data_IF_296018544356
#
_entry.id   IF_296018544356
#
_cell.length_a   1.000
_cell.length_b   1.000
_cell.length_c   1.000
_cell.angle_alpha   90.00
_cell.angle_beta   90.00
_cell.angle_gamma   90.00
#
_symmetry.space_group_name_H-M   'P 1'
#
loop_
_entity.id
_entity.type
_entity.pdbx_description
1 polymer ?
#
# COMPACT_ATOMS: atom_id res chain seq x y z
N UNK A 1 -14.32 1.67 -5.34
CA UNK A 1 -14.21 1.79 -6.55
C UNK A 1 -13.19 2.84 -7.27
N UNK A 2 -12.94 2.17 -8.63
CA UNK A 2 -11.31 3.10 -8.68
C UNK A 2 -12.11 3.99 -9.95
N UNK A 3 -11.96 5.29 -8.99
CA UNK A 3 -11.77 6.85 -9.94
C UNK A 3 -11.33 7.01 -11.45
N UNK A 4 -12.30 6.75 -12.55
CA UNK A 4 -11.70 6.70 -13.75
C UNK A 4 -11.00 8.18 -14.29
N UNK A 5 -10.78 9.58 -13.23
CA UNK A 5 -10.17 10.32 -13.61
C UNK A 5 -8.42 10.07 -13.23
N UNK A 6 -8.54 9.15 -12.08
CA UNK A 6 -7.14 9.03 -11.37
C UNK A 6 -6.52 8.24 -12.53
N UNK A 7 -6.93 7.34 -13.36
CA UNK A 7 -6.26 6.41 -14.53
C UNK A 7 -6.04 7.45 -15.56
N UNK A 8 -7.09 8.20 -15.91
CA UNK A 8 -6.70 9.59 -16.83
C UNK A 8 -5.12 10.65 -16.31
N UNK A 9 -5.65 10.98 -15.57
CA UNK A 9 -4.33 11.54 -14.73
C UNK A 9 -2.99 10.87 -14.86
N UNK A 10 -3.08 9.50 -14.28
CA UNK A 10 -1.98 8.78 -14.01
C UNK A 10 -1.54 8.28 -15.84
N UNK A 11 -2.15 8.06 -17.04
CA UNK A 11 -1.52 7.94 -18.21
C UNK A 11 -0.97 8.94 -18.87
N UNK A 12 -1.82 10.28 -18.34
CA UNK A 12 -1.29 11.60 -18.82
C UNK A 12 0.28 12.07 -17.74
N UNK A 13 0.49 11.69 -17.09
CA UNK A 13 2.11 11.75 -16.50
C UNK A 13 2.51 10.78 -17.26
N UNK A 14 2.55 9.35 -17.47
CA UNK A 14 3.26 8.55 -18.20
C UNK A 14 3.44 9.04 -19.28
N UNK A 15 2.91 9.67 -20.20
CA UNK A 15 3.23 10.52 -21.17
C UNK A 15 3.98 11.89 -21.10
N UNK A 16 3.49 12.38 -20.51
CA UNK A 16 4.47 13.79 -20.07
C UNK A 16 5.73 13.57 -19.48
N UNK A 17 6.63 12.32 -18.98
CA UNK A 17 7.53 12.19 -18.62
C UNK A 17 8.04 11.22 -19.53
N UNK A 18 7.09 10.65 -20.80
CA UNK A 18 7.76 9.64 -21.94
C UNK A 18 7.99 8.28 -21.10
N UNK A 19 7.60 7.68 -20.30
CA UNK A 19 8.00 6.83 -19.22
C UNK A 19 7.49 5.13 -19.89
N UNK A 20 8.23 4.36 -21.25
CA UNK A 20 7.82 3.73 -21.44
C UNK A 20 8.08 2.54 -21.01
N UNK A 21 8.56 2.65 -19.90
CA UNK A 21 8.49 1.37 -18.71
C UNK A 21 7.82 1.32 -17.82
N UNK A 22 6.53 1.81 -18.09
CA UNK A 22 5.68 1.59 -17.20
C UNK A 22 4.43 1.08 -17.62
N UNK A 23 3.92 0.31 -16.76
CA UNK A 23 2.20 -0.76 -17.58
C UNK A 23 1.13 -0.14 -16.58
N UNK A 24 -0.14 0.14 -16.84
CA UNK A 24 -1.14 0.60 -16.27
C UNK A 24 -1.81 -0.25 -15.69
N UNK A 25 -2.22 -1.09 -14.98
CA UNK A 25 -3.00 -2.38 -14.73
C UNK A 25 -4.26 -1.77 -13.72
N UNK A 26 -5.43 -2.16 -13.93
CA UNK A 26 -6.61 -1.34 -13.60
C UNK A 26 -7.18 -2.89 -12.67
N UNK A 27 -7.21 -2.75 -11.11
CA UNK A 27 -7.35 -3.55 -10.47
C UNK A 27 -8.05 -3.39 -8.85
N UNK A 28 -8.28 -4.24 -8.44
CA UNK A 28 -8.92 -3.78 -6.91
C UNK A 28 -8.70 -5.06 -5.88
N UNK A 29 -7.86 -4.54 -5.22
CA UNK A 29 -7.09 -5.49 -4.32
C UNK A 29 -7.86 -6.50 -3.40
N UNK A 30 -8.63 -5.69 -3.15
CA UNK A 30 -10.28 -6.55 -2.02
C UNK A 30 -10.99 -7.01 -2.43
N UNK A 31 -11.11 -7.33 -4.17
CA UNK A 31 -11.61 -8.45 -4.92
C UNK A 31 -10.82 -9.43 -5.68
N UNK A 32 -9.63 -9.49 -5.09
CA UNK A 32 -8.59 -10.78 -5.90
C UNK A 32 -8.00 -9.95 -7.03
N UNK A 33 -8.18 -9.21 -7.78
CA UNK A 33 -7.89 -8.71 -8.88
C UNK A 33 -6.42 -8.15 -9.42
N UNK A 34 -5.91 -8.96 -8.24
CA UNK A 34 -3.89 -9.08 -8.92
C UNK A 34 -3.79 -9.03 -10.38
N UNK A 35 -2.63 -8.70 -10.36
CA UNK A 35 -2.19 -9.06 -11.34
C UNK A 35 -0.97 -10.34 -11.49
N UNK A 36 -0.98 -11.23 -12.94
CA UNK A 36 -0.67 -12.29 -12.90
C UNK A 36 0.99 -12.60 -13.13
N UNK A 37 1.55 -11.12 -12.71
CA UNK A 37 2.57 -10.94 -12.56
C UNK A 37 3.45 -11.84 -11.92
N UNK A 38 4.93 -11.72 -11.92
CA UNK A 38 6.23 -11.92 -11.14
C UNK A 38 6.73 -10.65 -10.45
N UNK A 39 6.86 -9.99 -9.47
CA UNK A 39 7.84 -9.27 -8.76
C UNK A 39 8.68 -9.23 -8.48
N UNK A 40 10.42 -8.46 -8.45
CA UNK A 40 11.16 -8.47 -7.44
C UNK A 40 10.95 -7.17 -6.18
N UNK A 41 10.01 -6.56 -6.07
CA UNK A 41 9.39 -5.59 -5.51
C UNK A 41 7.97 -5.08 -5.86
N UNK A 42 7.35 -5.43 -4.31
CA UNK A 42 6.06 -4.33 -4.32
C UNK A 42 5.82 -3.63 -3.22
N UNK A 43 5.42 -2.56 -3.73
CA UNK A 43 5.36 -0.97 -2.71
C UNK A 43 4.03 -0.74 -2.58
N UNK A 44 3.30 -0.44 -1.94
CA UNK A 44 2.27 0.25 -1.65
C UNK A 44 2.26 1.21 -0.17
N UNK A 45 1.60 2.43 -0.79
CA UNK A 45 0.91 3.02 0.43
C UNK A 45 -0.97 2.43 0.10
N UNK A 46 -1.22 1.83 0.85
CA UNK A 46 -2.29 1.80 1.04
C UNK A 46 -3.37 2.70 2.18
N UNK A 47 -4.49 3.31 1.83
CA UNK A 47 -5.68 3.44 2.89
C UNK A 47 -5.48 2.63 4.21
N UNK A 48 -5.14 3.85 5.20
CA UNK A 48 -4.96 2.79 6.64
C UNK A 48 -5.78 3.44 8.04
N UNK A 49 -6.71 5.12 7.59
CA UNK A 49 -7.09 5.56 8.72
C UNK A 49 -8.74 4.99 8.88
N UNK A 50 -8.54 4.35 10.38
CA UNK A 50 -9.62 3.92 10.81
C UNK A 50 -10.98 4.86 10.90
N UNK A 51 -12.24 4.33 10.76
CA UNK A 51 -13.36 5.51 11.06
C UNK A 51 -13.65 6.31 11.98
N UNK A 52 -13.18 5.92 13.22
CA UNK A 52 -12.74 6.36 14.20
C UNK A 52 -11.59 7.98 14.24
N UNK A 53 -11.00 7.59 13.37
CA UNK A 53 -9.84 8.87 13.27
C UNK A 53 -9.95 9.82 12.60
N UNK A 54 -10.99 9.20 11.54
CA UNK A 54 -11.48 10.42 10.43
C UNK A 54 -11.98 12.26 10.77
N UNK A 55 -12.28 12.25 11.92
CA UNK A 55 -12.58 13.06 12.71
C UNK A 55 -11.07 14.48 12.83
N UNK A 56 -10.44 13.12 13.15
CA UNK A 56 -8.84 14.16 13.79
C UNK A 56 -7.87 14.27 12.75
N UNK A 57 -8.51 13.75 11.58
CA UNK A 57 -7.27 14.30 10.33
C UNK A 57 -6.98 15.81 9.81
N UNK A 58 -5.83 15.66 9.41
CA UNK A 58 -5.66 16.96 9.11
C UNK A 58 -6.56 17.89 8.22
N UNK A 59 -6.50 19.00 8.45
CA UNK A 59 -7.46 19.91 6.76
C UNK A 59 -7.28 19.40 5.57
N UNK A 60 -5.48 19.13 4.95
CA UNK A 60 -5.40 18.66 4.66
C UNK A 60 -5.66 17.75 3.43
N UNK A 61 -5.65 16.67 4.59
CA UNK A 61 -5.96 15.20 4.33
C UNK A 61 -7.87 15.45 3.80
N UNK A 62 -8.57 16.34 4.36
CA UNK A 62 -9.69 16.00 4.51
C UNK A 62 -10.31 16.07 2.93
N UNK A 63 -9.72 16.76 1.95
CA UNK A 63 -9.27 17.06 0.41
C UNK A 63 -9.55 15.63 -0.09
N UNK A 64 -8.70 14.53 0.36
CA UNK A 64 -8.85 13.37 -0.22
C UNK A 64 -10.02 12.73 -0.53
N UNK A 65 -10.17 12.18 -1.17
CA UNK A 65 -11.50 10.72 -1.65
C UNK A 65 -11.22 10.23 -0.18
N UNK A 66 -12.60 9.93 0.98
CA UNK A 66 -12.45 9.15 1.97
C UNK A 66 -11.92 7.26 1.29
N UNK A 67 -12.19 7.25 0.17
CA UNK A 67 -11.63 5.86 -0.51
C UNK A 67 -10.12 5.48 -0.01
N UNK A 68 -9.96 6.99 -0.37
CA UNK A 68 -8.22 6.99 -0.44
C UNK A 68 -7.63 6.94 1.27
N UNK A 69 -8.55 6.97 2.21
CA UNK A 69 -7.84 7.48 3.41
C UNK A 69 -8.35 6.09 4.22
N UNK A 70 -9.99 5.32 4.10
CA UNK A 70 -10.11 4.32 5.07
C UNK A 70 -9.07 2.70 4.44
N UNK A 71 -9.07 2.56 5.82
CA UNK A 71 -8.39 1.20 6.21
C UNK A 71 -8.72 0.52 6.67
N UNK A 72 -10.15 0.18 6.98
CA UNK A 72 -11.36 -0.67 7.13
C UNK A 72 -11.53 -0.07 8.81
N UNK A 73 -11.96 -1.32 9.69
CA UNK A 73 -11.89 -1.09 11.20
C UNK A 73 -10.59 -0.36 12.30
N UNK A 74 -10.13 -0.98 11.87
CA UNK A 74 -8.64 -1.53 12.15
C UNK A 74 -7.14 -0.25 11.90
N UNK A 75 -7.30 -0.18 10.75
CA UNK A 75 -6.77 0.17 9.42
C UNK A 75 -5.60 -1.21 8.92
N UNK A 76 -5.93 -2.11 9.05
CA UNK A 76 -5.18 -3.40 8.71
C UNK A 76 -5.94 -3.97 7.67
N UNK A 77 -6.95 -3.45 6.90
CA UNK A 77 -7.89 -4.01 5.81
C UNK A 77 -6.96 -4.42 4.87
N UNK A 78 -6.39 -3.30 4.16
CA UNK A 78 -5.75 -3.34 2.56
C UNK A 78 -4.39 -3.96 2.94
N UNK A 79 -3.74 -3.84 3.58
CA UNK A 79 -2.26 -4.89 4.21
C UNK A 79 -2.57 -5.85 4.24
N UNK A 80 -3.62 -6.79 4.66
CA UNK A 80 -4.00 -7.95 4.87
C UNK A 80 -3.95 -7.88 3.68
N UNK A 81 -4.90 -7.54 2.95
CA UNK A 81 -4.96 -8.15 1.38
C UNK A 81 -4.30 -7.79 0.19
N UNK A 82 -3.09 -7.16 0.35
CA UNK A 82 -2.19 -6.76 -0.26
C UNK A 82 -1.35 -8.15 0.02
N UNK A 83 -0.85 -8.52 1.22
CA UNK A 83 0.01 -9.44 1.63
C UNK A 83 -0.88 -11.05 1.19
N UNK A 84 -1.93 -11.11 1.43
CA UNK A 84 -2.75 -12.44 0.58
C UNK A 84 -2.77 -12.58 -0.50
N UNK A 85 -2.79 -11.35 -1.29
CA UNK A 85 -3.10 -11.43 -3.14
C UNK A 85 -1.99 -11.78 -3.90
N UNK A 86 -0.86 -10.19 -3.16
CA UNK A 86 0.63 -10.30 -3.74
C UNK A 86 1.69 -11.19 -3.61
N UNK A 87 1.81 -11.81 -2.24
CA UNK A 87 2.72 -12.98 -1.32
C UNK A 87 3.25 -13.87 -2.46
N UNK A 88 2.32 -14.58 -3.19
CA UNK A 88 2.50 -15.75 -4.27
C UNK A 88 3.15 -14.94 -5.73
N UNK A 89 2.80 -13.38 -5.81
CA UNK A 89 3.61 -12.83 -7.45
C UNK A 89 5.14 -11.91 -6.95
N UNK A 90 5.54 -12.28 -5.56
CA UNK A 90 6.61 -11.89 -5.16
C UNK A 90 7.77 -13.29 -5.76
N UNK A 91 8.66 -13.08 -6.21
CA UNK A 91 10.03 -13.65 -6.37
C UNK A 91 10.35 -14.26 -4.88
N UNK A 92 11.54 -15.34 -5.20
CA UNK A 92 11.85 -15.54 -3.86
C UNK A 92 13.29 -14.80 -3.48
N UNK A 93 12.67 -14.28 -2.72
CA UNK A 93 14.21 -12.92 -2.06
C UNK A 93 13.38 -11.50 -2.46
N UNK A 94 12.11 -11.78 -3.01
CA UNK A 94 11.48 -10.29 -3.56
C UNK A 94 11.14 -9.62 -2.31
N UNK A 95 10.84 -7.94 -2.41
CA UNK A 95 10.45 -7.60 -1.38
C UNK A 95 9.46 -7.17 -1.73
N UNK A 96 8.29 -6.91 -0.44
CA UNK A 96 7.55 -6.19 0.14
C UNK A 96 7.65 -5.09 0.95
N UNK A 97 7.14 -3.56 0.44
CA UNK A 97 7.33 -2.63 1.71
C UNK A 97 5.85 -1.82 1.50
N UNK A 98 5.99 -1.01 2.57
CA UNK A 98 4.45 -0.36 3.25
C UNK A 98 4.96 0.69 3.77
N UNK A 99 4.03 1.93 3.55
CA UNK A 99 4.32 3.07 4.04
C UNK A 99 2.87 2.55 5.22
N UNK A 100 2.94 3.55 6.46
CA UNK A 100 2.39 2.78 7.41
C UNK A 100 2.00 4.11 8.19
N UNK A 101 1.12 4.30 8.40
CA UNK A 101 0.12 5.10 9.89
C UNK A 101 0.98 5.27 11.09
N UNK A 102 1.00 6.35 11.50
CA UNK A 102 1.51 6.63 12.98
C UNK A 102 0.48 5.65 13.61
N UNK A 103 2.13 4.71 14.84
CA UNK A 103 1.78 3.29 15.12
C UNK A 103 1.44 1.97 14.91
N UNK A 104 1.15 2.39 13.65
CA UNK A 104 1.14 0.86 13.06
C UNK A 104 1.56 0.15 12.38
N UNK A 105 2.78 0.14 12.56
CA UNK A 105 4.28 -0.20 12.23
C UNK A 105 4.49 -2.04 12.74
N UNK A 106 4.31 -1.89 13.80
CA UNK A 106 3.89 -2.93 14.64
C UNK A 106 2.48 -4.22 14.67
N UNK A 107 1.92 -3.65 13.86
CA UNK A 107 0.54 -4.32 13.96
C UNK A 107 0.62 -4.71 11.83
N UNK A 108 1.07 -4.46 10.98
CA UNK A 108 1.80 -4.72 9.87
C UNK A 108 2.96 -5.88 10.04
N UNK A 109 4.18 -5.29 10.44
CA UNK A 109 5.30 -6.33 10.70
C UNK A 109 4.66 -7.55 11.20
N UNK A 110 3.41 -8.26 12.19
CA UNK A 110 2.81 -8.79 12.70
C UNK A 110 2.50 -9.98 11.50
N UNK A 111 1.35 -9.00 10.65
CA UNK A 111 0.68 -9.30 9.82
C UNK A 111 1.98 -10.07 8.72
N UNK A 112 3.08 -9.25 8.18
CA UNK A 112 3.74 -9.89 7.63
C UNK A 112 4.57 -11.10 7.69
N UNK A 113 4.79 -11.04 9.17
CA UNK A 113 5.77 -12.34 10.21
C UNK A 113 4.67 -13.94 9.78
N UNK A 114 3.38 -13.39 10.52
CA UNK A 114 2.42 -14.30 10.35
C UNK A 114 2.16 -15.01 8.39
N UNK A 115 2.82 -14.05 7.40
CA UNK A 115 2.62 -14.69 6.45
C UNK A 115 3.94 -15.10 6.21
N UNK A 116 4.41 -15.44 7.21
CA UNK A 116 6.03 -16.22 7.01
C UNK A 116 7.17 -15.24 5.84
N UNK A 117 6.64 -14.11 5.99
CA UNK A 117 7.86 -12.79 5.27
C UNK A 117 9.40 -13.13 6.23
N UNK A 118 10.49 -12.17 6.36
CA UNK A 118 11.64 -12.45 6.74
C UNK A 118 11.85 -11.10 6.79
N UNK A 119 13.02 -10.99 7.44
CA UNK A 119 14.02 -9.66 7.49
C UNK A 119 12.86 -8.07 7.69
N UNK A 120 11.93 -8.54 8.17
CA UNK A 120 10.93 -7.37 8.51
C UNK A 120 11.77 -5.85 9.33
N UNK A 121 11.53 -4.98 8.41
CA UNK A 121 12.90 -3.92 8.64
C UNK A 121 11.27 -2.53 8.92
N UNK A 122 11.52 -1.71 9.81
CA UNK A 122 11.19 -0.30 10.22
C UNK A 122 11.95 0.69 10.05
N UNK A 123 11.85 1.43 9.16
CA UNK A 123 12.46 2.75 8.85
C UNK A 123 11.18 4.13 9.27
N UNK A 124 12.15 4.97 9.62
CA UNK A 124 11.78 6.36 10.26
C UNK A 124 11.30 7.41 9.27
N UNK A 125 11.19 8.23 9.10
CA UNK A 125 10.78 9.44 8.54
C UNK A 125 11.97 10.56 9.20
N UNK A 126 12.07 11.74 8.58
CA UNK A 126 12.81 12.77 9.03
C UNK A 126 12.18 13.13 10.00
N UNK A 127 11.12 12.87 10.85
CA UNK A 127 10.61 13.68 11.74
C UNK A 127 11.04 12.46 13.23
N UNK A 128 11.18 11.35 12.51
CA UNK A 128 12.16 10.51 13.69
C UNK A 128 10.34 9.29 13.65
N UNK A 129 9.53 9.36 13.10
CA UNK A 129 8.08 8.64 13.31
C UNK A 129 8.60 6.97 12.46
N UNK A 130 8.23 6.46 12.68
CA UNK A 130 8.27 5.20 11.89
C UNK A 130 6.58 5.14 10.83
N UNK A 131 7.28 4.81 9.45
CA UNK A 131 6.87 5.54 8.32
C UNK A 131 7.22 3.89 7.31
N UNK A 132 7.75 3.00 7.07
CA UNK A 132 8.05 2.27 6.56
C UNK A 132 8.56 1.12 6.79
N UNK A 133 7.73 -0.06 6.53
CA UNK A 133 7.74 -1.55 7.17
C UNK A 133 8.14 -2.04 5.54
N UNK A 134 9.30 -2.48 5.33
CA UNK A 134 9.94 -3.58 4.77
C UNK A 134 10.05 -5.52 4.96
N UNK A 135 9.54 -6.29 4.21
CA UNK A 135 9.53 -7.50 4.64
C UNK A 135 10.58 -8.29 3.24
N UNK A 136 11.21 -9.52 3.30
CA UNK A 136 11.12 -10.09 2.44
C UNK A 136 10.61 -11.99 2.23
N UNK A 137 10.67 -12.22 1.10
CA UNK A 137 9.78 -12.91 1.11
C UNK A 137 10.72 -14.31 0.75
#
# INVERSE_FOLDING_TARGET
MINHDKLKYLNKNIEHNNATNVTVIKGDVLLGDASDGVYNLIVSNPPYIPPCEMEIISPETRYEPKTALLGGQDGMLFYKAIVKEYKNSLTKGGMLAFEVGINEDRKVAEILKTADFKNITVTKDFNGINRVVTAIK
#
